data_IF_834523494701
#
_entry.id   IF_834523494701
#
_cell.length_a   1.000
_cell.length_b   1.000
_cell.length_c   1.000
_cell.angle_alpha   90.00
_cell.angle_beta   90.00
_cell.angle_gamma   90.00
#
_symmetry.space_group_name_H-M   'P 1'
#
loop_
_entity.id
_entity.type
_entity.pdbx_description
1 polymer ?
#
# COMPACT_ATOMS: atom_id res chain seq x y z
N UNK A 1 2.27 -9.49 15.16
CA UNK A 1 2.67 -10.77 15.31
C UNK A 1 3.17 -12.04 14.32
N UNK A 2 2.84 -11.36 13.31
CA UNK A 2 3.49 -12.65 12.10
C UNK A 2 5.12 -12.57 11.97
N UNK A 3 5.76 -10.89 12.47
CA UNK A 3 7.33 -10.43 12.07
C UNK A 3 7.87 -11.36 13.84
N UNK A 4 7.08 -11.57 14.34
CA UNK A 4 7.26 -12.29 15.81
C UNK A 4 7.85 -13.90 15.68
N UNK A 5 6.97 -14.22 14.45
CA UNK A 5 6.35 -16.12 14.71
C UNK A 5 7.60 -16.23 13.43
N UNK A 6 7.63 -15.19 12.33
CA UNK A 6 8.36 -16.04 11.29
C UNK A 6 9.01 -14.62 10.92
N UNK A 7 10.30 -14.69 11.09
CA UNK A 7 11.66 -13.37 11.23
C UNK A 7 11.65 -13.24 9.69
N UNK A 8 11.91 -14.08 8.91
CA UNK A 8 12.47 -14.02 7.67
C UNK A 8 11.39 -13.50 6.21
N UNK A 9 9.84 -14.27 6.96
CA UNK A 9 8.94 -13.90 5.79
C UNK A 9 8.50 -12.33 5.18
N UNK A 10 9.04 -12.09 3.93
CA UNK A 10 8.42 -10.64 3.83
C UNK A 10 7.28 -10.46 3.66
N UNK A 11 6.63 -9.23 4.40
CA UNK A 11 5.42 -8.85 4.88
C UNK A 11 5.11 -7.87 3.74
N UNK A 12 4.02 -8.11 2.82
CA UNK A 12 3.62 -6.86 2.28
C UNK A 12 2.10 -6.80 2.49
N UNK A 13 1.81 -5.46 2.73
CA UNK A 13 0.80 -5.15 3.66
C UNK A 13 -0.16 -4.48 2.25
N UNK A 14 -1.46 -4.81 1.78
CA UNK A 14 -2.22 -4.47 0.77
C UNK A 14 -3.99 -3.72 1.20
N UNK A 15 -4.62 -3.73 0.47
CA UNK A 15 -6.17 -3.42 0.65
C UNK A 15 -6.46 -1.72 0.83
N UNK A 16 -7.55 -1.35 1.13
CA UNK A 16 -7.78 -0.18 1.36
C UNK A 16 -7.19 0.54 2.49
N UNK A 17 -7.11 -0.19 3.36
CA UNK A 17 -6.78 0.64 5.02
C UNK A 17 -5.21 0.48 4.87
N UNK A 18 -4.52 0.04 4.34
CA UNK A 18 -3.09 0.22 3.76
C UNK A 18 -2.84 1.28 2.94
N UNK A 19 -3.59 1.51 1.88
CA UNK A 19 -3.69 2.64 0.79
C UNK A 19 -3.63 3.53 1.71
N UNK A 20 -4.61 3.58 2.50
CA UNK A 20 -5.16 5.54 3.35
C UNK A 20 -3.94 5.78 4.45
N UNK A 21 -3.16 4.80 4.78
CA UNK A 21 -2.51 4.66 6.08
C UNK A 21 -0.87 4.46 5.56
N UNK A 22 -0.71 4.76 4.30
CA UNK A 22 0.28 4.46 3.64
C UNK A 22 1.54 5.51 3.51
N UNK A 23 1.61 6.34 3.54
CA UNK A 23 2.19 7.99 4.49
C UNK A 23 1.14 8.38 5.67
N UNK A 24 2.12 9.91 5.95
CA UNK A 24 1.33 10.16 7.72
C UNK A 24 -0.17 10.69 7.37
N UNK A 25 -0.75 10.08 8.22
CA UNK A 25 -2.02 10.19 8.16
C UNK A 25 -2.85 10.38 9.64
N UNK A 26 -4.16 11.35 9.68
CA UNK A 26 -4.86 11.66 10.87
C UNK A 26 -5.48 10.41 10.70
N UNK A 27 -5.15 9.96 12.29
CA UNK A 27 -5.63 8.64 13.03
C UNK A 27 -7.50 9.56 13.83
N UNK A 28 -8.48 9.55 13.57
CA UNK A 28 -9.27 9.70 13.76
C UNK A 28 -10.01 9.59 15.41
N UNK A 29 -9.97 7.86 15.13
CA UNK A 29 -9.78 7.86 17.37
C UNK A 29 -8.94 8.03 18.22
N UNK A 30 -7.57 8.54 17.73
CA UNK A 30 -6.95 8.69 18.80
C UNK A 30 -6.79 10.45 18.66
N UNK A 31 -7.23 11.02 17.87
CA UNK A 31 -7.05 12.57 17.09
C UNK A 31 -5.88 12.87 17.51
N UNK A 32 -5.09 12.06 16.38
CA UNK A 32 -3.57 12.48 16.41
C UNK A 32 -3.01 12.18 14.55
N UNK A 33 -1.94 12.82 14.03
CA UNK A 33 -1.39 12.06 13.48
C UNK A 33 -0.63 11.13 13.56
N UNK A 34 -0.52 10.26 12.71
CA UNK A 34 -0.12 8.58 12.99
C UNK A 34 1.46 8.87 11.29
N UNK A 35 2.24 8.28 12.14
CA UNK A 35 3.16 7.60 10.59
C UNK A 35 2.61 6.90 9.94
N UNK A 36 3.50 6.68 8.57
CA UNK A 36 2.94 5.65 7.77
C UNK A 36 2.94 3.99 8.13
N UNK A 37 1.77 3.45 8.08
CA UNK A 37 1.69 2.08 8.37
C UNK A 37 2.76 0.98 8.27
N UNK A 38 3.67 1.36 7.03
CA UNK A 38 4.68 0.48 6.59
C UNK A 38 5.50 0.63 7.50
N UNK A 39 5.98 1.98 8.52
CA UNK A 39 6.44 2.23 9.78
C UNK A 39 6.47 1.73 10.97
N UNK A 40 5.22 1.99 11.40
CA UNK A 40 4.38 1.48 12.75
C UNK A 40 4.18 -0.44 12.43
N UNK A 41 3.69 -0.94 11.49
CA UNK A 41 3.50 -2.49 11.38
C UNK A 41 4.87 -3.40 11.50
N UNK A 42 6.13 -2.64 10.82
CA UNK A 42 7.02 -3.26 10.66
C UNK A 42 6.89 -4.27 9.25
N UNK A 43 6.22 -4.19 8.52
CA UNK A 43 6.08 -4.79 7.09
C UNK A 43 7.10 -4.06 6.52
N UNK A 44 7.60 -5.02 5.42
CA UNK A 44 8.63 -4.64 4.23
C UNK A 44 8.61 -3.65 2.79
N UNK A 45 6.79 -4.34 2.48
CA UNK A 45 6.41 -3.13 1.54
C UNK A 45 4.85 -2.82 1.67
N UNK A 46 4.02 -2.13 1.12
CA UNK A 46 2.70 -1.85 1.06
C UNK A 46 2.63 -1.60 -0.34
N UNK A 47 1.63 -2.14 -1.15
CA UNK A 47 1.40 -1.99 -1.73
C UNK A 47 -0.32 -1.46 -2.21
N UNK A 48 -0.67 0.19 -2.39
CA UNK A 48 -1.63 0.54 -2.22
C UNK A 48 -2.70 1.07 -3.79
N UNK A 49 -3.49 1.26 -3.69
CA UNK A 49 -4.63 1.48 -4.77
C UNK A 49 -4.68 -0.21 -5.28
N UNK A 50 -4.96 0.21 -6.72
CA UNK A 50 -5.30 -1.18 -7.33
C UNK A 50 -4.01 -2.23 -7.26
N UNK A 51 -3.70 -3.10 -6.29
CA UNK A 51 -2.67 -4.20 -6.53
C UNK A 51 -2.37 -5.12 -7.49
N UNK A 52 -3.24 -5.05 -8.43
CA UNK A 52 -3.16 -6.36 -9.43
C UNK A 52 -2.27 -6.54 -10.22
N UNK A 53 -1.06 -5.57 -11.04
CA UNK A 53 -0.10 -5.68 -11.28
C UNK A 53 0.53 -5.54 -10.10
N UNK A 54 0.57 -4.96 -9.25
CA UNK A 54 1.79 -4.21 -8.35
C UNK A 54 2.19 -6.33 -7.57
N UNK A 55 1.27 -6.75 -7.09
CA UNK A 55 1.07 -8.02 -6.56
C UNK A 55 2.04 -9.22 -7.15
N UNK A 56 1.83 -9.16 -8.69
CA UNK A 56 2.65 -9.88 -9.53
C UNK A 56 3.38 -9.78 -9.17
N UNK A 57 3.99 -8.24 -10.06
CA UNK A 57 5.44 -7.81 -10.02
C UNK A 57 6.17 -8.15 -8.51
N UNK A 58 5.83 -8.24 -7.73
CA UNK A 58 6.07 -8.47 -5.68
C UNK A 58 6.63 -9.71 -5.94
N UNK A 59 5.63 -10.56 -6.17
CA UNK A 59 5.64 -11.84 -5.93
C UNK A 59 6.85 -12.50 -7.40
N UNK A 60 7.34 -12.06 -8.61
CA UNK A 60 7.90 -12.48 -9.52
C UNK A 60 9.76 -12.11 -8.91
N UNK A 61 9.68 -10.92 -8.38
CA UNK A 61 10.72 -10.56 -7.85
C UNK A 61 11.55 -11.02 -6.60
N UNK A 62 10.88 -11.37 -5.24
CA UNK A 62 10.67 -12.33 -4.61
C UNK A 62 11.21 -13.70 -5.37
N UNK A 63 10.33 -14.43 -6.13
CA UNK A 63 10.70 -16.06 -6.51
C UNK A 63 12.11 -15.55 -7.13
N UNK A 64 12.15 -14.75 -7.95
CA UNK A 64 13.80 -14.44 -8.73
C UNK A 64 14.79 -14.30 -7.73
N UNK A 65 14.31 -13.92 -6.34
CA UNK A 65 15.46 -14.27 -4.76
C UNK A 65 15.79 -12.53 -4.58
N UNK A 66 15.22 -11.68 -4.79
CA UNK A 66 15.18 -10.28 -4.91
C UNK A 66 14.94 -10.31 -3.11
N UNK A 67 15.70 -9.40 -2.11
CA UNK A 67 15.13 -9.76 -0.98
C UNK A 67 13.81 -8.30 -0.98
N UNK A 68 12.78 -8.44 -0.22
CA UNK A 68 12.15 -7.39 -0.31
C UNK A 68 12.12 -5.87 -0.06
N UNK A 69 13.19 -5.64 0.72
CA UNK A 69 14.17 -4.43 0.66
C UNK A 69 14.79 -3.80 -0.64
N UNK A 70 15.17 -4.62 -1.59
CA UNK A 70 15.58 -4.17 -2.82
C UNK A 70 14.26 -3.54 -3.63
N UNK A 71 13.13 -4.47 -3.58
CA UNK A 71 11.83 -4.23 -4.38
C UNK A 71 11.96 -2.91 -4.47
N UNK A 72 12.16 -1.28 -4.80
CA UNK A 72 12.01 -0.24 -5.09
C UNK A 72 11.15 0.24 -6.14
N UNK A 73 11.49 -0.61 -7.42
CA UNK A 73 10.85 0.27 -8.58
C UNK A 73 9.65 0.12 -8.87
N UNK A 74 8.65 -1.12 -7.99
CA UNK A 74 7.70 -1.25 -8.45
C UNK A 74 6.70 -0.14 -8.31
N UNK A 75 5.88 0.29 -9.63
CA UNK A 75 4.17 1.44 -9.14
C UNK A 75 3.33 0.62 -8.42
N UNK A 76 2.69 1.55 -7.60
CA UNK A 76 1.81 1.33 -6.48
C UNK A 76 1.86 1.03 -5.54
N UNK A 77 3.42 0.73 -4.87
CA UNK A 77 4.50 0.49 -3.93
C UNK A 77 4.74 1.49 -3.01
N UNK A 78 4.80 1.31 -1.70
CA UNK A 78 5.69 2.00 -0.64
C UNK A 78 6.72 1.09 -0.20
N UNK A 79 8.02 2.00 0.17
CA UNK A 79 9.03 1.08 0.62
C UNK A 79 9.98 2.07 1.75
N UNK A 80 10.21 1.71 2.50
CA UNK A 80 11.55 2.35 3.04
C UNK A 80 12.95 2.62 2.83
N UNK A 81 13.60 3.83 2.53
CA UNK A 81 15.16 3.82 2.43
C UNK A 81 15.58 4.68 3.64
N UNK A 82 16.87 4.42 3.51
CA UNK A 82 17.88 5.19 4.72
C UNK A 82 18.76 6.17 4.00
N UNK A 83 18.57 6.17 2.85
CA UNK A 83 19.36 7.54 2.01
C UNK A 83 18.76 7.51 0.63
N UNK A 84 18.79 8.89 -0.14
CA UNK A 84 17.67 9.27 -1.21
C UNK A 84 19.34 9.09 -2.55
N UNK A 85 19.82 8.67 -2.32
CA UNK A 85 20.87 8.46 -3.44
C UNK A 85 20.64 7.82 -4.17
N UNK A 86 19.68 7.14 -4.40
CA UNK A 86 18.85 6.11 -5.41
C UNK A 86 17.67 6.39 -5.66
N UNK A 87 17.02 7.45 -5.55
CA UNK A 87 15.73 7.58 -5.26
C UNK A 87 15.35 9.16 -6.27
N UNK A 88 14.99 8.76 -7.64
CA UNK A 88 15.24 9.52 -8.53
C UNK A 88 13.78 10.29 -8.78
N UNK A 89 13.50 11.46 -9.46
CA UNK A 89 12.00 12.07 -10.01
C UNK A 89 10.91 12.14 -8.79
N UNK A 90 11.60 12.57 -8.09
CA UNK A 90 10.51 12.45 -6.61
C UNK A 90 9.53 14.04 -6.28
N UNK A 91 8.80 14.35 -5.58
CA UNK A 91 8.32 15.17 -5.06
C UNK A 91 8.61 15.07 -3.68
N UNK A 92 9.07 16.20 -2.80
CA UNK A 92 9.57 15.85 -1.18
C UNK A 92 8.08 16.22 -0.73
N UNK A 93 7.58 15.96 0.18
CA UNK A 93 6.73 15.86 1.06
C UNK A 93 7.28 16.81 2.31
N UNK A 94 6.26 17.95 3.39
CA UNK A 94 6.64 18.15 4.31
C UNK A 94 7.17 16.75 5.41
N UNK A 95 8.18 17.17 6.49
CA UNK A 95 8.62 15.88 7.32
C UNK A 95 7.40 15.56 8.33
N UNK A 96 7.17 14.47 8.87
CA UNK A 96 6.50 13.86 9.67
C UNK A 96 6.64 14.94 10.72
N UNK A 97 7.66 15.26 11.88
CA UNK A 97 7.58 16.00 12.65
C UNK A 97 6.58 17.58 12.23
N UNK A 98 7.31 18.05 11.04
CA UNK A 98 6.73 19.65 11.11
C UNK A 98 4.92 19.49 10.31
N UNK A 99 4.58 18.25 10.23
CA UNK A 99 3.15 17.85 9.95
C UNK A 99 2.65 18.13 11.68
N UNK A 100 3.11 17.17 12.64
CA UNK A 100 2.79 17.08 13.75
C UNK A 100 2.69 18.32 14.51
N UNK A 101 3.55 19.45 13.78
CA UNK A 101 3.31 20.80 14.76
C UNK A 101 2.67 22.08 14.13
N UNK A 102 2.63 21.91 13.12
CA UNK A 102 1.65 22.49 11.75
C UNK A 102 0.83 21.59 11.11
N UNK A 103 -0.45 21.81 11.19
CA UNK A 103 -1.87 21.56 10.63
C UNK A 103 -1.77 21.90 9.03
N UNK A 104 -0.92 23.84 8.69
CA UNK A 104 -0.70 23.49 7.18
C UNK A 104 0.53 23.11 6.77
N UNK A 105 1.20 22.60 7.33
CA UNK A 105 2.11 21.56 6.77
C UNK A 105 1.61 19.96 6.26
N UNK A 106 0.92 19.43 7.02
CA UNK A 106 -0.21 18.33 6.66
C UNK A 106 -1.70 18.51 5.44
N UNK A 107 -1.90 19.90 5.23
CA UNK A 107 -2.92 20.31 4.36
C UNK A 107 -1.40 20.03 2.85
N UNK A 108 -0.58 20.79 3.22
CA UNK A 108 0.39 21.16 1.86
C UNK A 108 0.76 19.73 1.32
N UNK A 109 1.34 18.33 2.61
CA UNK A 109 1.39 17.22 2.35
C UNK A 109 0.32 16.36 1.68
N UNK A 110 -0.94 16.82 2.18
CA UNK A 110 -1.89 15.99 1.15
C UNK A 110 -2.31 17.08 -0.49
N UNK A 111 -2.14 18.31 -0.02
CA UNK A 111 -2.08 18.51 -1.35
C UNK A 111 -0.99 17.93 -2.44
N UNK A 112 -0.27 17.95 -2.23
CA UNK A 112 0.69 16.92 -3.28
C UNK A 112 0.74 15.66 -3.80
N UNK A 113 0.05 14.78 -2.14
CA UNK A 113 -0.47 13.40 -2.32
C UNK A 113 -1.78 13.40 -3.72
N UNK A 114 -2.33 14.19 -3.51
CA UNK A 114 -3.51 14.47 -4.51
C UNK A 114 -2.93 14.85 -5.83
N UNK A 115 -2.52 15.99 -5.89
CA UNK A 115 -1.57 16.24 -7.55
C UNK A 115 -0.51 15.08 -7.86
N UNK A 116 -0.62 14.25 -7.42
CA UNK A 116 0.24 13.25 -7.75
C UNK A 116 -0.50 11.79 -7.92
N UNK A 117 -1.78 11.51 -7.85
CA UNK A 117 -2.73 10.75 -7.70
C UNK A 117 -3.18 9.85 -9.01
N UNK A 118 -2.86 11.12 -10.63
CA UNK A 118 -2.98 10.07 -11.64
C UNK A 118 -1.59 9.26 -12.00
N UNK A 119 -2.31 8.27 -12.94
CA UNK A 119 -1.13 7.28 -12.98
C UNK A 119 -0.27 7.45 -13.98
N UNK A 120 -0.28 8.29 -14.67
CA UNK A 120 0.42 8.77 -16.20
C UNK A 120 1.63 9.84 -15.94
N UNK A 121 0.86 10.60 -14.75
CA UNK A 121 1.73 11.86 -14.69
C UNK A 121 2.19 11.86 -13.18
N UNK A 122 1.58 11.33 -12.42
CA UNK A 122 2.05 11.02 -10.86
C UNK A 122 3.58 10.92 -10.42
N UNK A 123 4.28 11.61 -9.81
CA UNK A 123 5.60 11.22 -9.80
C UNK A 123 5.85 10.48 -8.29
N UNK A 124 7.11 10.05 -8.12
CA UNK A 124 7.52 9.76 -6.71
C UNK A 124 6.87 10.53 -5.78
N UNK A 125 6.70 9.69 -4.51
CA UNK A 125 6.62 11.03 -2.88
C UNK A 125 7.37 10.57 -2.13
N UNK A 126 8.28 11.51 -1.68
CA UNK A 126 9.16 11.09 -0.39
C UNK A 126 8.94 11.83 0.48
N UNK A 127 8.66 10.93 1.91
CA UNK A 127 8.50 11.49 3.17
C UNK A 127 9.00 11.00 4.22
N UNK A 128 10.11 12.72 4.83
CA UNK A 128 10.82 12.31 5.47
C UNK A 128 10.38 12.21 7.16
N UNK A 129 11.21 11.67 7.80
CA UNK A 129 10.78 10.69 9.40
C UNK A 129 12.29 11.22 10.09
N UNK A 130 13.50 11.25 9.37
CA UNK A 130 14.74 11.82 10.22
C UNK A 130 15.47 11.37 8.91
N UNK A 131 17.00 12.21 9.25
CA UNK A 131 17.63 12.47 8.34
C UNK A 131 18.62 11.05 7.61
N UNK A 132 17.68 9.84 8.19
CA UNK A 132 18.52 8.64 8.00
C UNK A 132 17.11 7.52 7.81
N UNK A 133 15.77 7.58 7.83
CA UNK A 133 14.30 7.14 7.32
C UNK A 133 13.49 8.23 6.93
N UNK A 134 13.29 7.39 5.81
CA UNK A 134 11.96 8.03 4.81
C UNK A 134 10.91 7.00 3.89
N UNK A 135 10.24 7.39 3.87
CA UNK A 135 9.06 6.48 3.82
C UNK A 135 9.03 7.53 1.58
N UNK A 136 9.13 6.12 0.83
CA UNK A 136 9.02 6.71 -0.64
C UNK A 136 8.14 5.81 -0.98
N UNK A 137 7.13 6.78 -1.89
CA UNK A 137 5.74 6.25 -2.39
C UNK A 137 6.31 5.81 -3.95
N UNK A 138 6.46 5.11 -4.50
CA UNK A 138 6.17 5.00 -5.87
C UNK A 138 4.80 5.85 -7.00
N UNK A 139 5.21 6.17 -7.87
CA UNK A 139 3.57 6.26 -8.65
C UNK A 139 2.56 5.05 -8.58
N UNK A 140 1.69 5.84 -8.36
CA UNK A 140 0.15 4.48 -8.54
C UNK A 140 0.59 3.57 -9.80
N UNK A 141 -0.24 2.75 -9.75
CA UNK A 141 -0.27 1.83 -10.64
C UNK A 141 -0.82 2.25 -11.92
N UNK A 142 -0.44 1.92 -12.91
CA UNK A 142 -1.75 1.80 -14.25
C UNK A 142 -2.47 1.51 -13.86
N UNK A 143 -4.18 1.96 -14.84
CA UNK A 143 -5.26 1.07 -14.76
C UNK A 143 -4.99 -0.09 -15.90
N UNK A 144 -5.78 -1.09 -15.28
CA UNK A 144 -5.97 -2.58 -15.93
C UNK A 144 -6.68 -1.94 -17.51
N UNK A 145 -6.62 -2.71 -18.33
CA UNK A 145 -6.79 -2.83 -19.38
C UNK A 145 -8.02 -3.94 -19.74
N UNK A 146 -9.31 -3.48 -20.31
CA UNK A 146 -10.56 -4.75 -20.07
C UNK A 146 -10.18 -5.98 -20.65
N UNK A 147 -8.85 -6.32 -20.89
CA UNK A 147 -8.73 -8.08 -21.01
C UNK A 147 -7.96 -8.54 -19.77
N UNK A 148 -7.13 -7.40 -18.91
CA UNK A 148 -6.69 -7.89 -17.86
C UNK A 148 -7.55 -7.87 -16.94
N UNK A 149 -8.40 -7.12 -16.61
CA UNK A 149 -9.93 -7.07 -15.84
C UNK A 149 -10.58 -8.23 -16.24
N UNK A 150 -10.74 -8.27 -17.46
CA UNK A 150 -11.60 -9.78 -17.40
C UNK A 150 -10.74 -10.49 -17.54
N UNK A 151 -9.43 -11.08 -17.40
CA UNK A 151 -8.86 -12.04 -16.94
C UNK A 151 -8.74 -12.79 -15.41
N UNK A 152 -8.30 -11.38 -14.72
CA UNK A 152 -9.14 -11.41 -13.06
C UNK A 152 -10.55 -12.12 -12.90
N UNK A 153 -11.14 -11.12 -13.37
CA UNK A 153 -12.69 -12.08 -13.02
C UNK A 153 -13.08 -13.69 -13.93
N UNK A 154 -11.87 -14.06 -14.51
CA UNK A 154 -11.97 -15.08 -14.88
C UNK A 154 -11.23 -16.30 -13.96
N UNK A 155 -10.90 -15.57 -13.04
CA UNK A 155 -9.60 -16.80 -12.03
C UNK A 155 -10.85 -17.44 -11.79
N UNK A 156 -10.12 -18.88 -11.00
CA UNK A 156 -11.36 -19.75 -10.17
C UNK A 156 -11.66 -19.68 -9.35
N UNK A 157 -12.30 -18.39 -8.63
CA UNK A 157 -13.07 -17.93 -7.65
C UNK A 157 -13.97 -19.29 -7.22
N UNK A 158 -14.00 -20.02 -5.75
CA UNK A 158 -15.40 -20.57 -5.51
C UNK A 158 -16.61 -19.80 -4.97
N UNK A 159 -16.28 -18.08 -4.88
CA UNK A 159 -17.37 -17.09 -5.09
C UNK A 159 -18.39 -18.21 -3.83
N UNK A 160 -17.54 -18.68 -2.77
CA UNK A 160 -18.39 -18.78 -1.52
C UNK A 160 -17.40 -19.16 -0.36
N UNK A 161 -17.49 -18.80 0.62
CA UNK A 161 -16.86 -19.02 1.71
C UNK A 161 -16.12 -20.44 1.71
N UNK A 162 -15.28 -20.20 2.39
CA UNK A 162 -14.37 -21.41 2.78
C UNK A 162 -15.06 -22.94 3.40
N UNK A 163 -15.05 -24.22 2.53
CA UNK A 163 -15.75 -25.39 3.29
C UNK A 163 -15.39 -25.93 5.21
N UNK A 164 -14.54 -25.26 5.84
CA UNK A 164 -14.23 -25.11 6.84
C UNK A 164 -15.54 -24.75 7.96
N UNK A 165 -16.20 -23.92 6.84
CA UNK A 165 -17.05 -22.99 7.71
C UNK A 165 -18.44 -23.31 8.02
N UNK A 166 -18.70 -24.61 6.97
CA UNK A 166 -19.78 -25.20 6.89
C UNK A 166 -20.51 -26.07 8.11
N UNK A 167 -19.66 -26.37 8.89
CA UNK A 167 -20.00 -27.10 10.00
C UNK A 167 -20.63 -26.30 11.00
N UNK A 168 -20.34 -24.86 11.16
CA UNK A 168 -20.49 -23.23 11.67
C UNK A 168 -21.63 -23.03 11.26
N UNK A 169 -22.16 -23.04 10.35
CA UNK A 169 -23.30 -22.85 9.72
C UNK A 169 -23.31 -21.12 8.25
N UNK A 170 -21.82 -21.52 8.56
CA UNK A 170 -21.13 -21.27 6.99
C UNK A 170 -21.20 -19.39 7.53
N UNK A 171 -21.08 -18.49 6.72
CA UNK A 171 -21.13 -17.35 6.94
C UNK A 171 -21.79 -16.31 5.84
N UNK A 172 -22.61 -15.63 7.53
CA UNK A 172 -23.83 -14.78 6.96
C UNK A 172 -23.90 -13.83 6.08
N UNK A 173 -22.59 -12.90 5.64
CA UNK A 173 -22.40 -12.31 5.09
C UNK A 173 -22.40 -12.37 3.45
N UNK A 174 -22.11 -13.44 3.39
CA UNK A 174 -21.59 -13.94 1.67
C UNK A 174 -23.22 -13.85 1.37
N UNK A 175 -24.38 -13.99 1.62
CA UNK A 175 -25.81 -13.86 1.04
C UNK A 175 -26.09 -12.35 0.76
N UNK A 176 -25.62 -11.24 1.43
CA UNK A 176 -25.82 -10.10 1.22
C UNK A 176 -24.73 -9.98 0.08
N UNK A 177 -24.06 -10.65 -0.37
CA UNK A 177 -23.05 -9.94 -1.49
C UNK A 177 -23.09 -10.59 -2.73
N UNK A 178 -23.50 -11.73 -2.49
CA UNK A 178 -23.41 -12.87 -3.82
C UNK A 178 -24.04 -12.81 -5.16
N UNK A 179 -25.18 -11.46 -5.04
CA UNK A 179 -25.70 -10.94 -6.17
C UNK A 179 -25.83 -9.72 -6.05
N UNK A 180 -24.93 -9.03 -5.13
CA UNK A 180 -24.91 -7.70 -5.42
C UNK A 180 -24.03 -6.84 -6.75
N UNK A 181 -24.31 -6.33 -7.58
CA UNK A 181 -24.09 -5.35 -8.39
C UNK A 181 -23.35 -4.03 -7.67
N UNK A 182 -21.91 -3.43 -7.93
CA UNK A 182 -21.90 -2.42 -7.35
C UNK A 182 -22.04 -1.53 -8.81
N UNK A 183 -22.58 -0.56 -8.87
CA UNK A 183 -22.81 0.70 -10.05
C UNK A 183 -21.84 1.91 -9.77
#
# INVERSE_FOLDING_TARGET
LIRRTYKDVPIVLGGIEASLRRLAHYDYWSDKLKRSILLDSGADLVSYGMGEHSIVEIADALAAGLDASDITFIDGTVYRAKTLEHVYDYELLPSFDSMQKDNLEYARSFNVQYGNSDPFTGKRLVEPYSDHEFVVQNPPSKPLTTSEMDAVYRLPYARAYHPMYEEAGGIPAIREVKFSLTS
#
